data_IF_070630965621
#
_entry.id   IF_070630965621
#
_cell.length_a   1.000
_cell.length_b   1.000
_cell.length_c   1.000
_cell.angle_alpha   90.00
_cell.angle_beta   90.00
_cell.angle_gamma   90.00
#
_symmetry.space_group_name_H-M   'P 1'
#
loop_
_entity.id
_entity.type
_entity.pdbx_description
1 polymer ?
#
# COMPACT_ATOMS: atom_id res chain seq x y z
N UNK A 1 -8.08 -21.89 22.85
CA UNK A 1 -9.76 -21.59 22.04
C UNK A 1 -10.22 -20.05 22.89
N UNK A 2 -9.51 -19.02 22.00
CA UNK A 2 -10.16 -17.79 22.82
C UNK A 2 -11.28 -17.22 22.66
N UNK A 3 -12.17 -16.43 23.80
CA UNK A 3 -13.26 -16.37 24.22
C UNK A 3 -13.30 -14.89 23.29
N UNK A 4 -13.54 -15.00 22.07
CA UNK A 4 -13.91 -14.19 20.81
C UNK A 4 -15.11 -14.37 19.95
N UNK A 5 -15.55 -13.19 20.15
CA UNK A 5 -16.75 -13.56 19.18
C UNK A 5 -16.35 -12.14 17.56
N UNK A 6 -16.26 -13.18 16.69
CA UNK A 6 -15.98 -12.52 15.55
C UNK A 6 -17.43 -12.88 14.19
N UNK A 7 -16.97 -11.34 13.60
CA UNK A 7 -17.69 -11.58 12.25
C UNK A 7 -17.32 -11.11 10.49
N UNK A 8 -17.34 -12.19 9.99
CA UNK A 8 -17.05 -12.10 8.45
C UNK A 8 -17.51 -12.06 7.65
N UNK A 9 -17.62 -10.98 6.91
CA UNK A 9 -18.18 -10.59 6.00
C UNK A 9 -17.55 -10.18 4.60
N UNK A 10 -18.50 -11.30 3.60
CA UNK A 10 -17.09 -11.46 2.57
C UNK A 10 -18.79 -12.24 1.47
N UNK A 11 -18.60 -11.52 0.14
CA UNK A 11 -19.88 -11.73 -0.43
C UNK A 11 -20.04 -13.38 -1.42
N UNK A 12 -18.44 -13.59 -1.19
CA UNK A 12 -17.96 -15.17 -1.89
C UNK A 12 -18.09 -15.88 -0.56
N UNK A 13 -19.26 -16.69 -0.65
CA UNK A 13 -19.51 -18.07 0.28
C UNK A 13 -18.29 -19.34 0.25
N UNK A 14 -17.43 -19.23 -0.76
CA UNK A 14 -16.45 -20.00 -0.33
C UNK A 14 -15.72 -19.68 0.29
N UNK A 15 -15.13 -17.91 0.62
CA UNK A 15 -14.59 -17.28 1.33
C UNK A 15 -15.26 -17.89 3.03
N UNK A 16 -16.07 -17.14 2.84
CA UNK A 16 -17.01 -17.59 4.02
C UNK A 16 -16.83 -18.93 4.74
N UNK A 17 -16.91 -19.92 4.10
CA UNK A 17 -16.96 -21.49 4.52
C UNK A 17 -15.29 -21.65 5.04
N UNK A 18 -14.43 -20.80 4.12
CA UNK A 18 -13.32 -21.39 4.33
C UNK A 18 -12.33 -20.91 6.09
N UNK A 19 -12.66 -19.75 5.39
CA UNK A 19 -12.85 -18.23 6.82
C UNK A 19 -13.02 -19.22 8.29
N UNK A 20 -14.71 -19.53 8.29
CA UNK A 20 -15.62 -19.77 9.07
C UNK A 20 -14.75 -21.30 9.77
N UNK A 21 -14.12 -21.68 8.55
CA UNK A 21 -13.24 -23.37 9.22
C UNK A 21 -12.01 -23.19 9.87
N UNK A 22 -11.07 -22.47 9.20
CA UNK A 22 -9.66 -22.11 10.08
C UNK A 22 -9.99 -21.53 10.93
N UNK A 23 -10.99 -20.82 11.35
CA UNK A 23 -11.05 -19.40 12.34
C UNK A 23 -11.72 -20.49 13.63
N UNK A 24 -12.55 -21.19 13.39
CA UNK A 24 -13.51 -22.38 14.42
C UNK A 24 -12.40 -22.79 15.18
N UNK A 25 -11.12 -23.37 15.27
CA UNK A 25 -9.95 -23.83 15.72
C UNK A 25 -9.62 -22.84 16.74
N UNK A 26 -9.60 -21.54 16.55
CA UNK A 26 -8.86 -21.13 17.33
C UNK A 26 -10.37 -20.04 18.45
N UNK A 27 -11.18 -19.67 17.74
CA UNK A 27 -11.95 -18.55 17.86
C UNK A 27 -13.72 -19.71 18.68
N UNK A 28 -14.45 -18.90 19.50
CA UNK A 28 -15.53 -19.42 20.29
C UNK A 28 -16.80 -19.27 19.36
N UNK A 29 -16.84 -18.11 18.72
CA UNK A 29 -17.85 -17.71 17.89
C UNK A 29 -17.48 -16.89 16.68
N UNK A 30 -18.12 -17.16 15.78
CA UNK A 30 -18.04 -16.88 14.71
C UNK A 30 -19.01 -17.13 13.70
N UNK A 31 -19.28 -15.61 13.27
CA UNK A 31 -20.64 -15.48 12.85
C UNK A 31 -20.27 -14.83 10.74
N UNK A 32 -21.00 -15.78 10.20
CA UNK A 32 -20.31 -15.42 8.67
C UNK A 32 -21.77 -14.86 8.01
N UNK A 33 -21.35 -13.59 7.26
CA UNK A 33 -22.58 -12.74 6.73
C UNK A 33 -22.42 -12.68 5.40
N UNK A 34 -23.27 -12.96 4.01
CA UNK A 34 -22.72 -12.39 2.81
C UNK A 34 -22.82 -11.24 2.15
N UNK A 35 -23.71 -10.32 3.67
CA UNK A 35 -23.94 -8.78 2.86
C UNK A 35 -23.67 -8.09 4.15
N UNK A 36 -23.40 -7.08 3.93
CA UNK A 36 -22.37 -5.95 5.31
C UNK A 36 -23.73 -5.20 5.91
N UNK A 37 -25.12 -5.08 4.74
CA UNK A 37 -26.30 -4.54 5.36
C UNK A 37 -26.69 -5.06 6.36
N UNK A 38 -26.38 -6.48 6.48
CA UNK A 38 -26.30 -7.13 8.03
C UNK A 38 -25.96 -6.64 9.63
N UNK A 39 -25.09 -5.75 9.35
CA UNK A 39 -23.75 -5.48 10.41
C UNK A 39 -24.36 -4.35 11.48
N UNK A 40 -25.63 -3.73 11.04
CA UNK A 40 -25.74 -2.16 12.22
C UNK A 40 -26.57 -3.66 13.01
N UNK A 41 -27.56 -5.08 12.77
CA UNK A 41 -28.46 -5.15 13.69
C UNK A 41 -27.28 -6.26 14.78
N UNK A 42 -26.09 -7.16 13.86
CA UNK A 42 -25.33 -7.70 14.65
C UNK A 42 -24.65 -7.01 16.25
N UNK A 43 -24.09 -5.88 15.29
CA UNK A 43 -23.29 -4.39 16.10
C UNK A 43 -23.96 -4.31 17.63
N UNK A 44 -25.38 -4.16 17.39
CA UNK A 44 -26.29 -3.31 18.46
C UNK A 44 -25.65 -3.42 19.50
N UNK A 45 -25.55 -5.17 19.50
CA UNK A 45 -25.41 -5.48 21.45
C UNK A 45 -24.05 -5.26 21.63
N UNK A 46 -23.05 -4.67 20.71
CA UNK A 46 -21.85 -4.42 21.46
C UNK A 46 -20.79 -5.42 22.06
N UNK A 47 -21.21 -6.52 21.55
CA UNK A 47 -20.90 -7.98 22.31
C UNK A 47 -19.64 -8.81 21.16
N UNK A 48 -19.13 -7.67 19.66
CA UNK A 48 -18.94 -8.44 19.13
C UNK A 48 -17.14 -7.81 19.09
N UNK A 49 -16.67 -8.24 19.20
CA UNK A 49 -14.71 -8.26 19.01
C UNK A 49 -14.24 -8.11 18.47
N UNK A 50 -14.70 -8.73 16.64
CA UNK A 50 -13.86 -8.37 15.59
C UNK A 50 -14.68 -8.20 14.41
N UNK A 51 -14.67 -7.33 13.74
CA UNK A 51 -15.15 -7.92 12.48
C UNK A 51 -13.80 -7.94 10.80
N UNK A 52 -14.07 -8.87 10.55
CA UNK A 52 -13.59 -9.25 9.31
C UNK A 52 -14.13 -8.44 7.99
N UNK A 53 -13.69 -7.76 7.23
CA UNK A 53 -14.61 -6.96 6.14
C UNK A 53 -13.68 -7.42 4.74
N UNK A 54 -14.54 -7.60 4.00
CA UNK A 54 -14.11 -7.58 2.75
C UNK A 54 -14.23 -5.99 2.29
N UNK A 55 -13.33 -5.56 1.08
CA UNK A 55 -13.36 -4.24 0.54
C UNK A 55 -14.15 -4.20 -0.35
N UNK A 56 -14.36 -5.25 -1.15
CA UNK A 56 -15.30 -5.25 -2.23
C UNK A 56 -16.47 -6.48 -2.25
N UNK A 57 -17.63 -5.60 -2.53
CA UNK A 57 -19.10 -6.65 -2.68
C UNK A 57 -19.48 -6.33 -3.97
N UNK A 58 -19.75 -7.50 -4.36
CA UNK A 58 -20.89 -7.69 -5.98
C UNK A 58 -19.69 -8.07 -7.10
N UNK A 59 -20.44 -8.57 -7.94
CA UNK A 59 -19.43 -9.07 -9.20
C UNK A 59 -19.50 -7.62 -9.61
N UNK A 60 -18.09 -6.71 -10.59
CA UNK A 60 -17.52 -6.02 -10.73
C UNK A 60 -17.48 -4.67 -11.10
N UNK A 61 -17.43 -3.99 -9.22
CA UNK A 61 -17.07 -3.02 -9.01
C UNK A 61 -16.02 -3.18 -8.38
N UNK A 62 -14.88 -3.15 -8.91
CA UNK A 62 -13.36 -2.81 -7.93
C UNK A 62 -12.98 -1.57 -7.52
N UNK A 63 -13.73 -0.63 -6.72
CA UNK A 63 -13.63 0.69 -6.55
C UNK A 63 -13.76 0.40 -5.12
N UNK A 64 -13.67 -0.52 -4.10
CA UNK A 64 -13.30 -0.78 -2.14
C UNK A 64 -14.60 0.59 -1.77
N UNK A 65 -15.10 1.38 -2.60
CA UNK A 65 -15.63 2.51 -1.62
C UNK A 65 -16.83 1.65 -0.72
N UNK A 66 -17.41 0.58 -1.35
CA UNK A 66 -18.49 0.15 -0.12
C UNK A 66 -17.89 -0.76 0.99
N UNK A 67 -16.37 -1.27 1.03
CA UNK A 67 -15.99 -1.82 2.65
C UNK A 67 -15.10 -0.22 3.57
N UNK A 68 -14.94 0.48 2.54
CA UNK A 68 -14.33 2.13 3.32
C UNK A 68 -16.13 2.49 3.72
N UNK A 69 -17.22 2.74 3.30
CA UNK A 69 -18.32 3.08 3.71
C UNK A 69 -18.91 2.43 5.18
N UNK A 70 -18.96 1.01 5.08
CA UNK A 70 -19.09 0.44 5.67
C UNK A 70 -17.74 0.28 7.24
N UNK A 71 -16.60 0.32 7.00
CA UNK A 71 -15.52 0.62 7.75
C UNK A 71 -16.21 1.97 8.68
N UNK A 72 -16.21 3.03 7.93
CA UNK A 72 -16.56 4.54 8.30
C UNK A 72 -18.11 4.62 8.83
N UNK A 73 -18.60 3.46 9.03
CA UNK A 73 -20.52 3.35 9.57
C UNK A 73 -19.61 2.05 10.51
N UNK A 74 -19.00 1.21 11.38
CA UNK A 74 -18.46 0.65 12.29
C UNK A 74 -17.91 1.54 13.25
N UNK A 75 -16.59 2.22 12.83
CA UNK A 75 -15.74 3.19 13.46
C UNK A 75 -17.01 4.34 14.35
N UNK A 76 -17.74 4.82 14.00
CA UNK A 76 -18.85 5.72 14.35
C UNK A 76 -19.53 5.33 15.94
N UNK A 77 -19.52 3.69 15.94
CA UNK A 77 -20.20 2.87 16.89
C UNK A 77 -18.97 3.56 18.31
N UNK A 78 -19.73 3.81 19.88
CA UNK A 78 -19.23 4.24 20.83
C UNK A 78 -18.38 3.52 21.43
N UNK A 79 -18.18 2.16 20.91
CA UNK A 79 -17.25 1.03 21.35
C UNK A 79 -17.17 0.29 20.29
N UNK A 80 -16.43 0.52 19.47
CA UNK A 80 -15.91 -0.06 17.89
C UNK A 80 -15.51 -1.23 18.18
N UNK A 81 -15.41 -2.48 17.14
CA UNK A 81 -14.79 -3.72 17.01
C UNK A 81 -13.68 -3.67 16.37
N UNK A 82 -12.78 -4.60 16.59
CA UNK A 82 -11.41 -4.48 15.91
C UNK A 82 -12.03 -4.64 14.51
N UNK A 83 -11.87 -3.83 13.55
CA UNK A 83 -12.10 -3.88 11.81
C UNK A 83 -10.81 -4.50 11.39
N UNK A 84 -10.79 -5.60 10.70
CA UNK A 84 -9.63 -6.15 9.80
C UNK A 84 -10.26 -6.11 8.47
N UNK A 85 -9.17 -5.49 7.57
CA UNK A 85 -10.22 -5.62 6.23
C UNK A 85 -9.54 -6.68 5.31
N UNK A 86 -10.25 -7.36 4.25
CA UNK A 86 -9.70 -8.51 3.59
C UNK A 86 -9.99 -7.75 2.17
N UNK A 87 -8.79 -8.00 1.02
CA UNK A 87 -8.32 -7.04 0.47
C UNK A 87 -8.19 -8.08 -1.19
N UNK A 88 -8.20 -7.58 -2.48
CA UNK A 88 -7.27 -8.27 -3.42
C UNK A 88 -6.08 -7.73 -3.21
N UNK A 89 -5.15 -8.17 -4.48
CA UNK A 89 -3.35 -7.67 -4.18
C UNK A 89 -4.03 -6.68 -5.06
N UNK A 90 -4.75 -6.21 -6.02
CA UNK A 90 -4.97 -4.79 -6.50
C UNK A 90 -5.13 -3.73 -5.70
N UNK A 91 -5.91 -4.07 -4.35
CA UNK A 91 -6.38 -2.79 -3.42
C UNK A 91 -5.41 -2.46 -2.65
N UNK A 92 -4.05 -2.81 -2.29
CA UNK A 92 -3.30 -2.38 -1.26
C UNK A 92 -3.04 -0.92 -0.83
N UNK A 93 -3.62 -0.10 -1.99
CA UNK A 93 -3.54 1.76 -1.76
C UNK A 93 -4.74 2.14 -0.70
N UNK A 94 -5.74 1.09 -1.12
CA UNK A 94 -7.36 1.20 -0.28
C UNK A 94 -7.02 0.72 0.89
N UNK A 95 -6.39 -0.36 0.92
CA UNK A 95 -6.40 -0.76 2.40
C UNK A 95 -5.32 0.25 3.31
N UNK A 96 -4.43 0.81 2.65
CA UNK A 96 -3.67 1.92 3.54
C UNK A 96 -4.07 2.97 3.89
N UNK A 97 -5.51 3.36 3.08
CA UNK A 97 -6.11 4.61 3.11
C UNK A 97 -6.97 4.49 4.28
N UNK A 98 -7.47 3.03 4.29
CA UNK A 98 -8.44 2.58 5.30
C UNK A 98 -7.66 2.59 6.71
N UNK A 99 -6.71 2.70 6.63
CA UNK A 99 -5.95 1.95 8.36
C UNK A 99 -5.67 3.45 8.96
N UNK A 100 -5.59 4.48 7.75
CA UNK A 100 -5.26 6.10 8.23
C UNK A 100 -7.01 6.73 8.71
N UNK A 101 -7.74 5.66 8.33
CA UNK A 101 -8.83 5.92 8.83
C UNK A 101 -9.87 4.94 10.16
N UNK A 102 -8.67 4.12 10.27
CA UNK A 102 -9.00 3.38 11.86
C UNK A 102 -9.56 1.98 11.73
N UNK A 103 -9.28 1.49 10.66
CA UNK A 103 -8.86 0.17 10.39
C UNK A 103 -7.50 -0.39 11.45
N UNK A 104 -7.85 -1.67 11.93
CA UNK A 104 -6.64 -2.03 13.04
C UNK A 104 -5.89 -2.94 11.92
N UNK A 105 -6.29 -3.31 11.04
CA UNK A 105 -4.97 -3.95 9.82
C UNK A 105 -5.79 -4.45 8.65
N UNK A 106 -5.21 -5.04 7.49
CA UNK A 106 -5.73 -5.62 6.59
C UNK A 106 -4.99 -6.83 6.26
N UNK A 107 -5.64 -7.94 5.65
CA UNK A 107 -5.01 -9.42 5.06
C UNK A 107 -5.45 -9.51 3.73
N UNK A 108 -4.40 -9.92 2.58
CA UNK A 108 -4.32 -10.33 1.45
C UNK A 108 -4.73 -11.16 1.12
N UNK A 109 -5.59 -11.64 -0.47
CA UNK A 109 -6.08 -12.67 -0.62
C UNK A 109 -5.17 -12.73 -1.43
N UNK A 110 -4.51 -14.26 -1.75
CA UNK A 110 -4.97 -15.03 -0.87
C UNK A 110 -3.90 -15.19 0.54
N UNK A 111 -4.43 -15.66 1.29
CA UNK A 111 -3.74 -15.41 2.63
C UNK A 111 -2.82 -17.14 2.93
N UNK A 112 -1.95 -16.54 4.00
CA UNK A 112 -1.39 -17.89 4.78
C UNK A 112 -2.00 -18.11 6.07
N UNK A 113 -2.48 -19.23 6.28
CA UNK A 113 -3.58 -19.27 7.13
C UNK A 113 -2.83 -19.09 9.03
N UNK A 114 -1.43 -19.73 8.87
CA UNK A 114 -1.11 -19.55 10.42
C UNK A 114 -0.80 -17.49 10.38
N UNK A 115 -0.24 -16.96 9.58
CA UNK A 115 -0.54 -15.76 9.32
C UNK A 115 -1.62 -14.63 9.44
N UNK A 116 -2.78 -15.20 8.97
CA UNK A 116 -4.15 -14.95 9.24
C UNK A 116 -4.37 -15.08 10.35
N UNK A 117 -4.28 -16.12 11.30
CA UNK A 117 -4.33 -16.54 12.57
C UNK A 117 -3.74 -15.34 13.47
N UNK A 118 -2.56 -15.50 13.46
CA UNK A 118 -1.52 -14.76 14.22
C UNK A 118 -2.27 -13.19 14.03
N UNK A 119 -2.63 -12.58 13.01
CA UNK A 119 -2.70 -11.30 12.92
C UNK A 119 -3.88 -10.92 13.89
N UNK A 120 -4.91 -12.04 13.42
CA UNK A 120 -6.23 -11.74 14.29
C UNK A 120 -5.58 -11.67 15.72
N UNK A 121 -5.37 -12.60 16.54
CA UNK A 121 -4.85 -12.51 17.89
C UNK A 121 -4.35 -11.42 18.44
N UNK A 122 -2.79 -10.69 17.61
CA UNK A 122 -2.40 -9.60 17.59
C UNK A 122 -3.55 -8.49 17.82
N UNK A 123 -4.42 -8.37 16.98
CA UNK A 123 -5.02 -7.09 16.44
C UNK A 123 -6.20 -7.26 18.16
N UNK A 124 -7.04 -8.51 18.83
CA UNK A 124 -7.51 -8.48 19.80
C UNK A 124 -6.34 -8.26 20.58
N UNK A 125 -5.56 -8.93 21.40
CA UNK A 125 -3.88 -8.07 22.28
C UNK A 125 -3.85 -6.71 22.05
N UNK A 126 -3.68 -6.42 20.92
CA UNK A 126 -3.53 -4.65 21.13
C UNK A 126 -4.61 -4.27 21.58
N UNK A 127 -6.02 -4.64 21.13
CA UNK A 127 -6.97 -3.55 22.10
C UNK A 127 -7.00 -3.86 23.52
N UNK A 128 -6.58 -5.13 23.60
CA UNK A 128 -6.45 -4.89 25.38
C UNK A 128 -5.31 -4.07 26.27
N UNK A 129 -4.31 -3.52 24.85
CA UNK A 129 -3.30 -2.80 25.40
C UNK A 129 -2.77 -1.55 25.36
N UNK A 130 -4.10 -0.96 24.77
CA UNK A 130 -4.10 0.23 24.32
C UNK A 130 -3.16 1.55 24.43
N UNK A 131 -2.60 2.15 23.21
CA UNK A 131 -2.57 3.48 22.78
C UNK A 131 -1.01 3.50 23.47
N UNK A 132 0.26 2.52 22.75
CA UNK A 132 1.64 2.71 22.68
C UNK A 132 2.10 2.36 21.56
N UNK A 133 1.81 1.17 20.61
CA UNK A 133 2.46 1.00 19.44
C UNK A 133 2.02 0.69 18.01
N UNK A 134 0.91 1.60 18.01
CA UNK A 134 -0.47 1.12 16.82
C UNK A 134 0.67 0.91 15.37
N UNK A 135 1.61 2.17 15.42
CA UNK A 135 2.41 2.27 13.75
C UNK A 135 3.08 1.69 13.39
N UNK A 136 3.66 0.49 14.11
CA UNK A 136 4.74 -0.05 13.62
C UNK A 136 4.41 -1.71 12.78
N UNK A 137 3.70 -2.08 13.68
CA UNK A 137 2.57 -3.33 12.61
C UNK A 137 1.94 -3.02 11.61
N UNK A 138 1.32 -2.03 11.29
CA UNK A 138 0.94 -1.72 10.52
C UNK A 138 1.60 -1.91 9.06
N UNK A 139 2.82 -1.19 9.38
CA UNK A 139 3.88 -0.76 8.57
C UNK A 139 4.50 -2.04 7.89
N UNK A 140 4.76 -2.58 8.58
CA UNK A 140 5.23 -4.48 8.75
C UNK A 140 3.96 -4.72 7.61
N UNK A 141 3.14 -4.94 7.98
CA UNK A 141 2.42 -5.76 7.07
C UNK A 141 1.82 -5.21 5.81
N UNK A 142 1.56 -3.90 5.66
CA UNK A 142 2.24 -3.43 4.41
C UNK A 142 3.86 -3.70 3.50
N UNK A 143 4.43 -3.62 4.17
CA UNK A 143 6.21 -4.25 3.72
C UNK A 143 6.02 -5.29 3.45
N UNK A 144 5.29 -6.26 3.99
CA UNK A 144 5.36 -7.46 3.90
C UNK A 144 4.36 -7.74 2.37
N UNK A 145 3.05 -7.42 2.58
CA UNK A 145 2.42 -7.57 1.33
C UNK A 145 3.02 -6.85 -0.19
N UNK A 146 3.80 -5.77 -0.10
CA UNK A 146 4.61 -5.15 -0.81
C UNK A 146 5.42 -6.30 -1.80
N UNK A 147 6.06 -6.81 -0.38
CA UNK A 147 7.50 -7.60 -0.66
C UNK A 147 7.05 -9.04 -1.43
N UNK A 148 5.67 -9.45 -1.12
CA UNK A 148 5.38 -10.90 -1.28
C UNK A 148 4.73 -10.36 -3.04
N UNK A 149 4.03 -9.28 -3.23
CA UNK A 149 3.41 -9.12 -4.62
C UNK A 149 4.62 -8.93 -5.79
N UNK A 150 5.80 -8.25 -5.21
CA UNK A 150 6.89 -7.84 -6.44
C UNK A 150 7.46 -9.28 -6.18
N UNK A 151 7.62 -10.06 -4.98
CA UNK A 151 8.27 -11.47 -5.47
C UNK A 151 8.13 -12.05 -6.33
N UNK A 152 6.60 -12.24 -6.19
CA UNK A 152 5.79 -13.63 -7.01
C UNK A 152 5.39 -12.97 -8.48
N UNK A 153 5.89 -11.42 -8.81
CA UNK A 153 6.07 -10.62 -10.28
C UNK A 153 7.06 -11.01 -10.72
N UNK A 154 7.98 -11.20 -10.11
CA UNK A 154 9.58 -11.28 -10.61
C UNK A 154 10.20 -12.88 -10.65
N UNK A 155 9.41 -13.72 -10.06
CA UNK A 155 9.70 -15.20 -10.29
C UNK A 155 10.65 -14.92 -8.97
N UNK A 156 10.75 -14.17 -7.93
CA UNK A 156 12.01 -14.46 -6.66
C UNK A 156 11.35 -14.99 -5.60
N UNK A 157 12.65 -15.25 -4.53
CA UNK A 157 11.69 -15.83 -3.20
C UNK A 157 11.86 -14.56 -2.44
N UNK A 158 11.16 -15.05 -1.33
CA UNK A 158 10.97 -13.65 -0.43
C UNK A 158 11.95 -13.46 0.26
N UNK A 159 12.33 -11.80 0.40
CA UNK A 159 13.98 -12.11 0.94
C UNK A 159 13.44 -11.77 2.90
N UNK A 160 14.67 -11.92 3.50
CA UNK A 160 14.42 -11.27 4.86
C UNK A 160 14.84 -10.13 4.92
N UNK A 161 14.21 -9.74 6.00
CA UNK A 161 15.04 -7.77 6.08
C UNK A 161 15.46 -7.57 7.22
N UNK A 162 16.05 -6.85 7.42
CA UNK A 162 17.37 -6.39 8.70
C UNK A 162 16.12 -5.65 9.39
N UNK A 163 16.29 -5.34 10.83
CA UNK A 163 15.58 -4.31 11.66
C UNK A 163 15.76 -3.12 11.01
N UNK A 164 16.97 -2.71 10.60
CA UNK A 164 17.06 -1.57 9.94
C UNK A 164 16.51 -1.29 9.28
N UNK A 165 16.61 -2.52 8.02
CA UNK A 165 15.49 -1.89 6.80
C UNK A 165 13.85 -2.35 7.30
N UNK A 166 13.47 -2.65 8.18
CA UNK A 166 11.69 -2.58 8.26
C UNK A 166 11.75 -1.21 9.31
N UNK A 167 12.24 -0.42 10.08
CA UNK A 167 12.37 0.70 10.40
C UNK A 167 12.22 1.90 9.63
N UNK A 168 13.28 1.52 8.59
CA UNK A 168 13.31 2.59 7.20
C UNK A 168 12.08 2.81 6.04
N UNK A 169 11.58 1.47 6.16
CA UNK A 169 10.44 1.30 5.47
C UNK A 169 9.15 1.63 6.02
N UNK A 170 9.05 1.10 7.38
CA UNK A 170 8.36 1.65 8.42
C UNK A 170 7.83 3.34 8.67
N UNK A 171 9.18 4.02 8.27
CA UNK A 171 9.42 5.36 8.89
C UNK A 171 8.77 6.11 7.07
N UNK A 172 9.02 5.54 6.05
CA UNK A 172 8.42 5.93 5.17
C UNK A 172 7.01 5.85 4.83
N UNK A 173 6.47 4.78 5.09
CA UNK A 173 5.15 3.92 5.35
C UNK A 173 4.37 5.50 6.18
N UNK A 174 4.87 5.52 7.65
CA UNK A 174 4.21 6.76 8.48
C UNK A 174 4.46 8.09 7.73
N UNK A 175 5.47 8.47 6.81
CA UNK A 175 5.09 9.74 6.40
C UNK A 175 4.04 9.85 4.80
N UNK A 176 3.18 8.96 5.07
CA UNK A 176 2.38 8.50 4.06
C UNK A 176 2.48 8.68 2.16
N UNK A 177 4.02 8.38 1.59
CA UNK A 177 4.18 8.44 0.78
C UNK A 177 4.51 6.71 0.55
N UNK A 178 2.98 6.12 0.24
CA UNK A 178 2.77 5.02 -0.64
C UNK A 178 3.67 4.63 -2.13
N UNK A 179 3.99 5.88 -2.68
CA UNK A 179 4.03 5.53 -4.14
C UNK A 179 5.61 5.39 -4.26
N UNK A 180 6.09 6.33 -3.33
CA UNK A 180 7.82 6.33 -2.89
C UNK A 180 7.83 4.51 -2.35
N UNK A 181 7.26 4.40 -1.34
CA UNK A 181 7.05 3.05 -0.59
C UNK A 181 7.53 1.68 -1.43
N UNK A 182 5.82 1.78 -2.66
CA UNK A 182 6.08 0.69 -3.26
C UNK A 182 7.62 0.90 -4.65
N UNK A 183 7.63 2.23 -5.31
CA UNK A 183 8.62 2.15 -6.17
C UNK A 183 9.94 1.48 -5.19
N UNK A 184 9.94 2.03 -4.30
CA UNK A 184 11.22 1.92 -3.76
C UNK A 184 11.84 0.08 -3.64
N UNK A 185 10.25 -0.40 -2.79
CA UNK A 185 10.25 -1.97 -2.61
C UNK A 185 10.26 -2.91 -4.04
N UNK A 186 9.84 -2.28 -5.08
CA UNK A 186 10.16 -3.07 -6.21
C UNK A 186 11.15 -3.34 -6.79
N UNK A 187 12.04 -1.75 -7.02
CA UNK A 187 13.50 -1.47 -7.53
C UNK A 187 13.60 -2.60 -6.76
N UNK A 188 13.81 -2.74 -5.37
CA UNK A 188 15.05 -3.01 -4.67
C UNK A 188 14.67 -4.82 -5.03
N UNK A 189 13.35 -5.07 -4.75
CA UNK A 189 12.93 -6.62 -4.92
C UNK A 189 14.13 -7.29 -6.52
N UNK A 190 13.69 -5.80 -7.40
CA UNK A 190 14.03 -6.50 -9.09
C UNK A 190 15.74 -6.86 -9.02
N UNK A 191 16.29 -5.79 -8.46
CA UNK A 191 17.89 -5.48 -8.70
C UNK A 191 18.77 -5.79 -7.84
N UNK A 192 18.08 -6.31 -6.45
CA UNK A 192 19.04 -6.68 -5.52
C UNK A 192 18.55 -8.46 -5.47
N UNK A 193 19.71 -9.17 -5.25
CA UNK A 193 19.54 -10.66 -5.31
C UNK A 193 20.80 -11.22 -3.71
N UNK A 194 20.22 -10.80 -2.56
CA UNK A 194 20.84 -10.98 -1.86
C UNK A 194 19.79 -11.21 -0.74
N UNK A 195 20.11 -11.77 0.41
CA UNK A 195 19.23 -11.76 1.88
C UNK A 195 20.08 -12.32 3.07
N UNK A 196 19.84 -11.38 4.00
CA UNK A 196 18.89 -10.69 4.29
C UNK A 196 19.12 -9.00 3.57
N UNK A 197 18.21 -8.27 2.77
CA UNK A 197 18.37 -6.98 2.55
C UNK A 197 18.14 -6.02 3.65
N UNK A 198 19.30 -5.02 3.71
CA UNK A 198 19.53 -4.26 5.09
C UNK A 198 19.12 -3.01 4.33
N UNK A 199 19.23 -1.71 5.44
CA UNK A 199 18.32 -0.34 5.44
C UNK A 199 19.21 0.46 4.07
N UNK A 200 20.39 0.16 3.83
CA UNK A 200 21.04 0.32 2.41
C UNK A 200 20.97 -0.02 0.82
N UNK A 201 20.14 -1.21 0.70
CA UNK A 201 19.80 -2.01 -0.15
C UNK A 201 18.45 -0.84 -0.82
N UNK A 202 17.75 -0.32 0.14
CA UNK A 202 16.42 0.70 0.03
C UNK A 202 16.45 2.22 0.06
N UNK A 203 17.30 2.12 -1.62
CA UNK A 203 17.52 3.42 -1.88
C UNK A 203 16.69 4.35 -2.51
N UNK A 204 16.41 5.28 -1.59
CA UNK A 204 15.69 6.44 -2.45
C UNK A 204 16.18 7.31 -3.12
N UNK A 205 15.83 7.47 -4.30
CA UNK A 205 16.52 8.63 -5.23
C UNK A 205 15.32 9.68 -4.60
N UNK A 206 15.53 10.72 -3.92
CA UNK A 206 15.42 12.17 -3.63
C UNK A 206 14.97 12.36 -5.27
N UNK A 207 13.72 12.27 -5.67
CA UNK A 207 13.46 12.85 -6.93
C UNK A 207 13.67 14.49 -6.54
N UNK A 208 14.90 14.81 -6.75
CA UNK A 208 14.52 16.46 -6.73
C UNK A 208 13.73 16.60 -8.03
N UNK A 209 12.80 17.67 -7.79
CA UNK A 209 11.30 17.84 -8.21
C UNK A 209 11.94 18.36 -9.54
N UNK A 210 12.11 16.96 -10.27
CA UNK A 210 12.38 17.64 -12.09
C UNK A 210 10.85 17.70 -12.38
N UNK A 211 10.77 19.03 -12.05
CA UNK A 211 9.22 19.42 -13.29
C UNK A 211 9.49 19.05 -14.47
N UNK A 212 8.47 17.38 -14.51
CA UNK A 212 8.43 17.03 -15.88
C UNK A 212 7.88 18.10 -16.59
N UNK A 213 8.74 18.51 -17.74
CA UNK A 213 8.02 19.34 -18.97
C UNK A 213 6.53 19.19 -18.95
N UNK A 214 5.33 19.85 -19.17
CA UNK A 214 4.05 19.50 -19.03
C UNK A 214 3.65 19.22 -20.66
N UNK A 215 4.26 20.14 -21.45
CA UNK A 215 4.46 19.85 -23.08
C UNK A 215 5.84 20.01 -23.78
N UNK A 216 5.52 19.48 -24.40
CA UNK A 216 6.91 19.02 -25.94
C UNK A 216 7.74 20.54 -25.99
N UNK A 217 6.96 21.65 -26.16
CA UNK A 217 7.97 22.76 -26.11
C UNK A 217 8.79 23.08 -24.94
N UNK A 218 8.50 22.43 -23.45
CA UNK A 218 8.65 22.56 -22.08
C UNK A 218 10.05 21.56 -22.17
N UNK A 219 10.17 20.57 -22.57
CA UNK A 219 11.02 19.37 -22.94
C UNK A 219 11.89 20.24 -24.03
N UNK A 220 11.45 20.71 -25.22
CA UNK A 220 12.04 21.13 -26.20
C UNK A 220 12.98 22.24 -25.25
N UNK A 221 12.66 23.10 -24.63
CA UNK A 221 13.10 24.29 -24.13
C UNK A 221 14.52 23.57 -22.71
N UNK A 222 14.14 23.06 -22.20
CA UNK A 222 14.67 22.31 -21.04
C UNK A 222 15.97 21.95 -21.81
N UNK A 223 16.16 20.66 -22.69
CA UNK A 223 16.77 20.19 -23.50
C UNK A 223 17.66 21.16 -24.15
N UNK A 224 17.65 22.13 -24.66
CA UNK A 224 18.21 23.07 -25.19
C UNK A 224 18.90 23.88 -23.70
N UNK A 225 18.38 24.05 -23.03
CA UNK A 225 18.92 24.94 -22.08
C UNK A 225 20.20 24.07 -21.49
N UNK A 226 20.41 22.38 -21.13
CA UNK A 226 20.98 21.56 -21.00
C UNK A 226 21.86 21.78 -21.88
N UNK A 227 22.16 21.37 -23.34
CA UNK A 227 23.11 21.19 -24.34
C UNK A 227 23.48 22.67 -24.11
N UNK A 228 22.95 23.82 -24.14
CA UNK A 228 23.48 25.04 -23.96
C UNK A 228 24.69 25.70 -22.86
N UNK A 229 24.32 24.37 -21.28
CA UNK A 229 25.07 24.58 -20.60
C UNK A 229 26.13 24.34 -20.61
N UNK A 230 26.14 22.52 -21.42
CA UNK A 230 27.24 21.44 -21.26
C UNK A 230 28.35 22.06 -22.24
N UNK A 231 27.59 22.80 -23.27
CA UNK A 231 29.09 23.33 -24.43
C UNK A 231 29.44 25.16 -23.84
N UNK A 232 28.58 25.41 -22.43
CA UNK A 232 29.67 26.53 -22.05
C UNK A 232 28.78 27.70 -22.85
N UNK A 233 27.67 27.76 -23.51
CA UNK A 233 27.24 28.60 -24.50
C UNK A 233 27.63 28.84 -25.68
N UNK A 234 28.41 28.01 -26.28
CA UNK A 234 28.94 27.52 -27.78
C UNK A 234 27.84 27.08 -28.55
N UNK A 235 27.55 27.98 -29.37
CA UNK A 235 25.88 27.84 -30.48
C UNK A 235 26.37 27.00 -31.38
N UNK A 236 27.56 27.10 -31.84
CA UNK A 236 28.00 26.00 -33.03
C UNK A 236 28.36 24.43 -32.57
N UNK A 237 28.69 24.36 -31.15
CA UNK A 237 29.45 22.77 -31.27
C UNK A 237 27.41 22.57 -30.07
N UNK A 238 26.87 23.60 -29.97
CA UNK A 238 25.10 23.31 -29.32
C UNK A 238 24.39 22.59 -30.80
N UNK A 239 24.39 23.47 -31.62
CA UNK A 239 23.95 23.60 -32.78
C UNK A 239 23.99 22.07 -33.57
N UNK A 240 25.39 21.99 -33.78
CA UNK A 240 26.05 20.62 -33.89
C UNK A 240 25.23 19.22 -33.10
N UNK A 241 25.17 19.41 -31.69
CA UNK A 241 24.74 18.12 -30.91
C UNK A 241 23.38 18.19 -30.89
N UNK A 242 22.96 19.12 -31.39
CA UNK A 242 21.00 18.80 -31.11
C UNK A 242 20.40 19.04 -33.01
N UNK A 243 21.53 18.56 -33.74
CA UNK A 243 21.20 18.28 -35.26
C UNK A 243 20.40 19.31 -35.73
N UNK A 244 20.29 20.82 -35.41
CA UNK A 244 19.66 22.07 -36.21
C UNK A 244 21.18 23.02 -36.45
N UNK A 245 20.10 24.14 -37.58
CA UNK A 245 21.24 25.08 -37.91
C UNK A 245 20.87 25.94 -36.35
N UNK A 246 22.62 26.61 -36.56
CA UNK A 246 22.53 27.61 -36.07
C UNK A 246 21.60 28.84 -35.94
N UNK A 247 20.83 28.95 -36.88
CA UNK A 247 19.92 29.67 -37.28
C UNK A 247 18.79 29.34 -36.60
N UNK A 248 17.97 27.96 -36.44
CA UNK A 248 17.44 27.29 -35.78
C UNK A 248 17.36 27.46 -34.42
N UNK A 249 18.69 27.36 -33.88
CA UNK A 249 18.68 27.30 -32.30
C UNK A 249 18.60 28.75 -32.12
N UNK A 250 18.90 29.47 -32.85
CA UNK A 250 19.25 30.95 -32.55
C UNK A 250 17.56 31.35 -32.14
N UNK A 251 16.80 31.18 -33.36
CA UNK A 251 15.27 31.33 -33.54
C UNK A 251 14.87 30.65 -32.11
N UNK A 252 15.15 29.52 -31.73
CA UNK A 252 14.54 29.05 -30.26
C UNK A 252 14.58 29.33 -29.08
N UNK A 253 15.81 29.30 -29.09
CA UNK A 253 16.45 30.36 -27.71
C UNK A 253 15.56 31.66 -27.75
N UNK A 254 15.76 32.58 -28.65
CA UNK A 254 14.64 33.54 -28.56
C UNK A 254 13.37 33.40 -28.33
N UNK A 255 12.48 32.13 -29.05
CA UNK A 255 11.30 32.05 -28.49
C UNK A 255 10.71 31.37 -26.93
N UNK A 256 12.12 30.86 -26.31
CA UNK A 256 12.24 30.23 -24.89
C UNK A 256 12.83 31.50 -24.11
N UNK A 257 13.08 32.29 -24.46
CA UNK A 257 14.03 33.79 -23.62
C UNK A 257 15.50 33.07 -22.72
N UNK A 258 16.30 32.22 -23.69
CA UNK A 258 17.50 31.35 -23.40
C UNK A 258 18.93 31.80 -23.77
#
# INVERSE_FOLDING_TARGET
MRDAKIIVVDDNEAVLRSLRTILSHEFKTIVTVSSPVLLPALLRNGDVDMVLLDMNFGAGKQSGGEGLFWLDRILELKNPPVVILITAFGDIELAVSSLKKGATDFIVKPWDNEKLIQTLIHALERRAESDANEISSVAESLINALLKKYTEAYAKSLPRLTVEAVDKLSDMAGRGDLALLQQTVERTVLLVDKCPLDADDFYVEELSEVSHPCTLEDMERQFIAEVLKEKKGNLTLAAQQLDISRQTLYNKMRKYGL
#
